data_IF_543172621561
#
_entry.id   IF_543172621561
#
_cell.length_a   1.000
_cell.length_b   1.000
_cell.length_c   1.000
_cell.angle_alpha   90.00
_cell.angle_beta   90.00
_cell.angle_gamma   90.00
#
_symmetry.space_group_name_H-M   'P 1'
#
loop_
_entity.id
_entity.type
_entity.pdbx_description
1 polymer ?
#
# COMPACT_ATOMS: atom_id res chain seq x y z
N UNK A 1 0.35 -0.48 -9.69
CA UNK A 1 0.16 -0.94 -10.88
C UNK A 1 0.89 -2.15 -11.13
N UNK A 2 0.71 -2.86 -12.04
CA UNK A 2 1.09 -4.25 -12.55
C UNK A 2 1.04 -4.23 -14.41
N UNK A 3 2.31 -4.64 -14.65
CA UNK A 3 2.21 -5.21 -16.06
C UNK A 3 2.24 -6.67 -15.68
N UNK A 4 1.43 -7.39 -16.49
CA UNK A 4 1.25 -8.89 -16.88
C UNK A 4 1.76 -9.30 -18.18
N UNK A 5 1.94 -10.14 -18.24
CA UNK A 5 2.72 -10.48 -19.39
C UNK A 5 2.21 -12.65 -19.47
N UNK A 6 1.41 -12.75 -20.23
CA UNK A 6 1.16 -14.48 -20.18
C UNK A 6 2.00 -14.96 -21.48
N UNK A 7 2.91 -15.87 -21.17
CA UNK A 7 3.76 -16.52 -22.12
C UNK A 7 2.84 -17.72 -23.03
N UNK A 8 2.17 -18.14 -22.30
CA UNK A 8 1.40 -19.06 -23.62
C UNK A 8 0.49 -18.33 -24.29
N UNK A 9 -0.06 -17.50 -23.98
CA UNK A 9 -0.73 -16.70 -25.26
C UNK A 9 0.21 -15.61 -26.19
N UNK A 10 1.01 -14.95 -25.25
CA UNK A 10 1.69 -13.70 -26.19
C UNK A 10 1.32 -12.85 -25.86
N UNK A 11 0.24 -12.27 -24.91
CA UNK A 11 -0.54 -11.49 -24.41
C UNK A 11 0.16 -10.61 -23.37
N UNK A 12 -0.37 -9.05 -23.04
CA UNK A 12 0.19 -8.50 -21.79
C UNK A 12 -0.59 -7.82 -21.59
N UNK A 13 -0.91 -7.55 -20.31
CA UNK A 13 -1.90 -6.64 -19.79
C UNK A 13 -1.38 -5.74 -18.50
N UNK A 14 -1.86 -4.47 -18.30
CA UNK A 14 -1.72 -3.83 -17.79
C UNK A 14 -2.79 -3.30 -16.60
N UNK A 15 -2.61 -3.27 -15.22
CA UNK A 15 -3.63 -3.27 -14.41
C UNK A 15 -3.14 -1.91 -13.44
N UNK A 16 -3.85 -0.40 -13.78
CA UNK A 16 -3.82 0.41 -13.01
C UNK A 16 -4.60 0.24 -11.42
N UNK A 17 -3.58 0.16 -10.26
CA UNK A 17 -4.04 0.26 -8.93
C UNK A 17 -3.06 1.56 -8.20
N UNK A 18 -3.19 2.59 -9.14
CA UNK A 18 -2.33 3.30 -8.02
C UNK A 18 -3.89 4.64 -7.05
N UNK A 19 -3.05 4.99 -6.24
CA UNK A 19 -3.89 6.14 -5.51
C UNK A 19 -4.44 6.90 -6.45
N UNK A 20 -5.67 7.22 -6.41
CA UNK A 20 -6.31 8.79 -6.27
C UNK A 20 -6.56 9.53 -5.25
N UNK A 21 -6.54 11.04 -6.02
CA UNK A 21 -7.39 12.01 -5.49
C UNK A 21 -8.64 11.48 -4.79
N UNK A 22 -8.58 11.80 -3.28
CA UNK A 22 -10.07 11.90 -2.47
C UNK A 22 -10.69 12.97 -3.61
N UNK A 23 -11.83 12.94 -3.36
CA UNK A 23 -12.82 13.33 -4.40
C UNK A 23 -13.20 15.30 -4.11
N UNK A 24 -12.90 15.28 -2.55
CA UNK A 24 -12.77 16.78 -1.74
C UNK A 24 -11.82 17.72 -2.03
N UNK A 25 -10.65 16.97 -1.91
CA UNK A 25 -9.63 17.31 -2.08
C UNK A 25 -9.00 18.03 -3.99
N UNK A 26 -9.62 17.47 -4.49
CA UNK A 26 -9.38 17.97 -6.35
C UNK A 26 -10.08 18.91 -5.82
N UNK A 27 -11.18 19.81 -5.05
CA UNK A 27 -11.01 21.19 -5.37
C UNK A 27 -10.30 22.40 -4.84
N UNK A 28 -9.19 21.75 -3.75
CA UNK A 28 -8.93 22.48 -2.86
C UNK A 28 -7.52 22.79 -2.99
N UNK A 29 -7.06 22.55 -4.18
CA UNK A 29 -4.93 22.79 -4.43
C UNK A 29 -5.00 24.00 -4.62
N UNK A 30 -4.35 24.70 -3.06
CA UNK A 30 -3.79 25.82 -2.80
C UNK A 30 -2.63 25.68 -2.00
N UNK A 31 -1.69 26.75 -2.09
CA UNK A 31 -0.41 26.93 -1.28
C UNK A 31 -0.04 26.16 -0.16
N UNK A 32 -1.60 26.25 0.75
CA UNK A 32 -1.67 25.75 2.37
C UNK A 32 -1.35 24.53 1.91
N UNK A 33 -1.80 23.55 1.30
CA UNK A 33 -2.10 22.17 1.28
C UNK A 33 -0.75 21.39 0.99
N UNK A 34 0.74 22.16 0.40
CA UNK A 34 1.62 21.44 0.76
C UNK A 34 2.30 21.49 2.07
N UNK A 35 1.59 22.40 3.07
CA UNK A 35 2.51 22.50 4.66
C UNK A 35 1.64 21.21 5.22
N UNK A 36 0.90 20.70 4.77
CA UNK A 36 0.14 19.92 6.00
C UNK A 36 0.14 18.10 4.84
N UNK A 37 0.66 17.29 5.70
CA UNK A 37 1.12 16.07 5.50
C UNK A 37 -0.07 15.13 5.14
N UNK A 38 -1.05 15.50 5.55
CA UNK A 38 -2.36 14.47 5.46
C UNK A 38 -3.42 14.79 4.45
N UNK A 39 -3.11 16.32 4.39
CA UNK A 39 -3.63 16.09 3.09
C UNK A 39 -2.87 15.38 1.64
N UNK A 40 -1.41 14.76 1.87
CA UNK A 40 -1.00 14.52 0.66
C UNK A 40 -1.68 13.24 0.73
N UNK A 41 -2.25 12.81 1.51
CA UNK A 41 -2.69 11.25 1.39
C UNK A 41 -3.98 11.17 0.61
N UNK A 42 -3.94 10.23 -0.59
CA UNK A 42 -4.82 9.92 -1.56
C UNK A 42 -5.43 8.51 -1.39
N UNK A 43 -6.29 8.02 -1.90
CA UNK A 43 -6.89 7.13 -1.45
C UNK A 43 -6.42 5.79 -2.01
N UNK A 44 -5.93 4.41 -1.35
CA UNK A 44 -5.19 3.68 -1.83
C UNK A 44 -5.81 2.55 -2.50
N UNK A 45 -4.89 2.03 -3.40
CA UNK A 45 -5.19 1.26 -4.30
C UNK A 45 -5.32 -0.40 -4.20
N UNK A 46 -3.72 -0.43 -3.35
CA UNK A 46 -2.97 -1.94 -3.40
C UNK A 46 -3.63 -2.90 -3.17
N UNK A 47 -4.33 -2.84 -2.10
CA UNK A 47 -5.15 -4.21 -1.47
C UNK A 47 -6.26 -4.23 -2.95
N UNK A 48 -6.86 -3.27 -3.35
CA UNK A 48 -7.98 -3.97 -4.63
C UNK A 48 -7.42 -4.04 -5.74
N UNK A 49 -5.94 -3.77 -6.05
CA UNK A 49 -5.54 -4.00 -7.30
C UNK A 49 -4.35 -5.50 -7.42
N UNK A 50 -4.12 -5.65 -6.03
CA UNK A 50 -3.49 -6.86 -6.13
C UNK A 50 -4.37 -8.20 -6.08
N UNK A 51 -5.79 -7.62 -5.07
CA UNK A 51 -6.77 -8.71 -4.97
C UNK A 51 -7.31 -9.27 -6.86
N UNK A 52 -7.45 -8.00 -7.49
CA UNK A 52 -7.87 -8.22 -9.12
C UNK A 52 -6.85 -9.01 -9.75
N UNK A 53 -5.82 -8.88 -9.39
CA UNK A 53 -4.35 -9.62 -10.02
C UNK A 53 -4.51 -10.89 -9.67
N UNK A 54 -5.25 -11.24 -8.36
CA UNK A 54 -5.00 -12.48 -8.15
C UNK A 54 -6.73 -13.08 -8.55
N UNK A 55 -7.41 -12.44 -8.42
CA UNK A 55 -8.71 -13.24 -9.25
C UNK A 55 -8.57 -13.41 -10.49
N UNK A 56 -7.78 -12.45 -11.41
CA UNK A 56 -7.94 -13.04 -13.01
C UNK A 56 -6.64 -14.11 -13.06
N UNK A 57 -5.45 -13.98 -12.46
CA UNK A 57 -4.32 -15.04 -12.83
C UNK A 57 -4.26 -15.97 -11.53
N UNK A 58 -4.43 -15.97 -10.60
CA UNK A 58 -4.17 -16.13 -9.29
C UNK A 58 -4.48 -17.84 -9.49
N UNK A 59 -2.88 -18.84 -8.77
CA UNK A 59 -3.57 -20.13 -8.77
C UNK A 59 -3.25 -20.92 -7.24
N UNK A 60 -3.53 -20.28 -6.44
CA UNK A 60 -3.40 -20.44 -5.10
C UNK A 60 -4.25 -19.82 -4.59
N UNK A 61 -5.24 -20.24 -3.27
CA UNK A 61 -6.19 -19.42 -2.62
C UNK A 61 -5.32 -18.12 -2.12
N UNK A 62 -6.29 -17.18 -2.16
CA UNK A 62 -6.33 -15.94 -1.47
C UNK A 62 -5.94 -15.97 -0.11
N UNK A 63 -5.93 -16.67 0.63
CA UNK A 63 -5.67 -16.71 1.99
C UNK A 63 -4.08 -17.25 2.41
N UNK A 64 -3.86 -18.17 1.25
CA UNK A 64 -2.54 -18.99 1.49
C UNK A 64 -1.52 -18.37 1.39
N UNK A 65 -1.94 -17.09 0.72
CA UNK A 65 -1.05 -15.93 -0.49
C UNK A 65 -0.63 -15.44 1.04
N UNK A 66 -1.29 -14.81 1.73
CA UNK A 66 -1.27 -14.03 2.13
C UNK A 66 -0.43 -13.79 3.69
N UNK A 67 -0.72 -15.58 3.85
CA UNK A 67 0.33 -16.06 5.17
C UNK A 67 1.13 -15.47 5.70
N UNK A 68 2.57 -16.04 4.55
CA UNK A 68 3.85 -15.80 4.80
C UNK A 68 3.97 -14.26 5.56
N UNK A 69 3.14 -13.23 4.93
CA UNK A 69 3.47 -11.93 5.24
C UNK A 69 2.57 -11.63 6.52
N UNK A 70 1.42 -12.33 6.76
CA UNK A 70 0.47 -12.57 8.61
C UNK A 70 2.08 -12.86 9.02
N UNK A 71 2.28 -14.04 9.01
CA UNK A 71 3.49 -14.75 9.69
C UNK A 71 4.74 -13.79 10.09
N UNK A 72 5.34 -13.27 9.11
CA UNK A 72 6.44 -12.27 9.07
C UNK A 72 6.01 -10.92 9.99
N UNK A 73 4.68 -10.16 9.96
CA UNK A 73 4.62 -9.25 11.16
C UNK A 73 3.74 -10.04 12.37
N UNK A 74 4.25 -11.19 12.34
CA UNK A 74 3.22 -11.28 13.81
C UNK A 74 5.04 -12.50 15.00
N UNK A 75 5.25 -13.03 13.68
CA UNK A 75 6.93 -13.51 14.48
C UNK A 75 7.39 -12.35 14.49
N UNK A 76 8.12 -11.66 13.77
CA UNK A 76 8.60 -10.48 13.43
C UNK A 76 9.80 -10.69 12.45
N UNK A 77 10.79 -9.88 12.11
CA UNK A 77 11.83 -9.58 11.37
C UNK A 77 12.85 -8.87 11.87
N UNK A 78 13.83 -9.40 10.91
CA UNK A 78 15.26 -9.01 11.80
C UNK A 78 15.34 -7.38 11.21
N UNK A 79 16.17 -6.32 11.84
CA UNK A 79 16.27 -5.30 11.18
C UNK A 79 17.50 -5.36 10.64
N UNK A 80 17.52 -4.82 9.26
CA UNK A 80 18.43 -5.03 8.33
C UNK A 80 19.15 -3.56 8.35
N UNK A 81 20.51 -3.54 7.80
CA UNK A 81 20.99 -2.03 8.04
C UNK A 81 20.20 -1.02 7.01
N UNK A 82 19.82 -1.17 6.10
CA UNK A 82 18.80 -0.74 5.04
C UNK A 82 17.68 0.13 6.31
N UNK A 83 17.01 -0.82 6.78
CA UNK A 83 15.48 -0.92 7.53
C UNK A 83 16.22 0.22 9.18
N UNK A 84 17.26 0.01 9.47
CA UNK A 84 17.55 1.04 10.45
C UNK A 84 17.94 2.18 9.59
N UNK A 85 18.96 2.50 8.25
CA UNK A 85 18.65 3.53 8.22
C UNK A 85 17.73 4.61 7.31
N UNK A 86 16.33 3.75 7.07
CA UNK A 86 15.03 4.33 7.21
C UNK A 86 14.28 4.35 8.23
N UNK A 87 14.16 3.98 9.27
CA UNK A 87 14.31 4.09 10.31
C UNK A 87 14.92 5.60 11.18
N UNK A 88 16.06 5.85 10.79
CA UNK A 88 16.76 6.77 11.63
C UNK A 88 16.31 8.22 11.10
N UNK A 89 16.13 7.99 9.41
CA UNK A 89 15.73 9.06 8.62
C UNK A 89 14.51 9.60 9.22
N UNK A 90 14.05 9.23 9.74
CA UNK A 90 12.83 9.56 9.97
C UNK A 90 11.69 9.57 11.60
N UNK A 91 13.44 9.00 12.51
CA UNK A 91 13.07 8.72 13.38
C UNK A 91 11.94 9.86 14.81
N UNK A 92 12.43 11.46 14.26
CA UNK A 92 12.11 12.57 15.04
C UNK A 92 10.34 12.11 14.66
N UNK A 93 9.74 11.54 13.53
CA UNK A 93 8.74 11.63 13.19
C UNK A 93 7.99 10.49 13.82
N UNK A 94 8.87 9.52 14.34
CA UNK A 94 8.52 8.19 14.64
C UNK A 94 8.24 8.30 15.97
N UNK A 95 8.62 8.87 16.45
CA UNK A 95 8.76 9.28 18.06
C UNK A 95 7.71 9.93 18.30
N UNK A 96 7.22 11.03 17.94
CA UNK A 96 6.20 11.55 17.86
C UNK A 96 5.17 11.09 17.69
N UNK A 97 4.90 10.12 17.05
CA UNK A 97 3.93 9.38 17.35
C UNK A 97 3.82 7.59 18.20
N UNK A 98 2.87 7.53 19.44
CA UNK A 98 3.07 6.62 20.05
C UNK A 98 2.82 5.16 19.50
N UNK A 99 2.34 5.06 18.33
CA UNK A 99 2.01 3.82 17.60
C UNK A 99 3.22 3.50 16.68
N UNK A 100 3.75 4.11 16.23
CA UNK A 100 4.92 4.22 15.61
C UNK A 100 6.15 3.90 16.20
N UNK A 101 6.21 4.50 17.42
CA UNK A 101 7.01 4.15 18.61
C UNK A 101 6.95 2.91 19.20
N UNK A 102 6.07 2.56 19.49
CA UNK A 102 5.89 0.83 20.13
C UNK A 102 6.23 -0.20 19.31
N UNK A 103 5.84 0.45 17.45
CA UNK A 103 6.34 -0.95 16.81
C UNK A 103 7.59 -0.90 16.51
N UNK A 104 8.51 0.20 16.22
CA UNK A 104 9.43 0.46 15.40
C UNK A 104 10.77 0.69 16.57
N UNK A 105 10.28 1.32 17.39
CA UNK A 105 11.45 2.15 18.74
C UNK A 105 11.91 1.06 19.95
N UNK A 106 12.75 0.82 20.33
CA UNK A 106 13.36 0.06 21.63
C UNK A 106 13.64 1.65 22.86
N UNK A 107 12.21 1.57 23.66
CA UNK A 107 12.85 2.58 24.94
C UNK A 107 12.74 4.01 23.97
N UNK A 108 12.09 4.23 22.70
CA UNK A 108 11.92 5.51 22.05
C UNK A 108 13.32 5.59 21.38
N UNK A 109 14.23 4.60 21.19
CA UNK A 109 15.43 4.77 20.43
C UNK A 109 14.72 4.12 19.18
N UNK A 110 15.84 4.35 18.08
CA UNK A 110 16.04 3.20 16.88
C UNK A 110 16.40 2.00 17.34
N UNK A 111 16.16 0.66 17.13
CA UNK A 111 16.75 -0.50 17.10
C UNK A 111 17.85 -0.77 16.58
N UNK A 112 18.53 -1.70 16.97
CA UNK A 112 19.97 -2.24 16.38
C UNK A 112 19.78 -2.84 14.98
N UNK A 113 20.47 -3.31 14.14
CA UNK A 113 20.68 -4.17 13.29
C UNK A 113 20.78 -6.05 14.41
N UNK A 114 20.17 -6.28 13.36
CA UNK A 114 19.74 -7.76 14.20
C UNK A 114 18.28 -7.79 15.06
N UNK A 115 17.88 -6.68 15.65
CA UNK A 115 16.97 -6.67 16.64
C UNK A 115 15.52 -7.10 15.56
N UNK A 116 14.90 -7.85 16.36
CA UNK A 116 13.17 -8.31 15.66
C UNK A 116 12.20 -7.28 16.20
N UNK A 117 11.70 -6.57 14.72
CA UNK A 117 10.66 -6.20 15.16
C UNK A 117 9.28 -6.79 14.74
N UNK A 118 7.83 -7.18 15.21
CA UNK A 118 6.92 -7.56 15.40
C UNK A 118 5.42 -6.26 15.42
N UNK A 119 4.96 -6.44 14.65
CA UNK A 119 3.39 -5.52 14.00
C UNK A 119 2.40 -6.81 13.84
N UNK A 120 1.88 -7.23 15.34
CA UNK A 120 1.12 -7.54 15.71
C UNK A 120 -1.05 -6.93 15.02
N UNK A 121 -0.82 -5.42 15.30
CA UNK A 121 -1.95 -4.66 14.12
C UNK A 121 -2.03 -5.02 12.98
N UNK A 122 -0.46 -4.85 12.36
CA UNK A 122 -0.62 -5.28 10.61
C UNK A 122 -1.36 -6.70 10.74
N UNK A 123 -0.64 -7.91 11.15
CA UNK A 123 -1.02 -9.67 11.27
C UNK A 123 -2.59 -9.54 11.67
N UNK A 124 -3.30 -8.36 12.12
CA UNK A 124 -4.47 -8.52 12.75
C UNK A 124 -5.41 -7.91 11.60
N UNK A 125 -4.57 -7.09 10.56
CA UNK A 125 -5.47 -6.48 9.71
C UNK A 125 -5.05 -7.30 7.85
N UNK A 126 -3.90 -7.93 7.84
CA UNK A 126 -3.84 -8.78 6.72
C UNK A 126 -4.61 -10.18 6.72
N UNK A 127 -4.37 -10.63 8.38
CA UNK A 127 -5.30 -11.96 8.37
C UNK A 127 -7.07 -11.44 8.47
N UNK A 128 -7.66 -10.34 8.68
CA UNK A 128 -8.99 -9.87 7.83
C UNK A 128 -8.90 -9.84 6.29
N UNK A 129 -8.01 -9.22 5.62
CA UNK A 129 -8.01 -9.31 4.45
C UNK A 129 -7.82 -10.11 3.62
N UNK A 130 -7.18 -11.72 4.02
CA UNK A 130 -7.10 -12.83 4.22
C UNK A 130 -8.58 -13.54 4.15
N UNK A 131 -9.39 -13.31 4.69
CA UNK A 131 -10.38 -13.80 5.50
C UNK A 131 -11.58 -13.01 4.30
N UNK A 132 -11.57 -11.87 4.23
CA UNK A 132 -12.66 -11.12 3.86
C UNK A 132 -12.15 -10.27 2.07
N UNK A 133 -11.07 -10.78 2.09
CA UNK A 133 -10.96 -9.59 0.60
C UNK A 133 -10.35 -8.51 0.89
N UNK A 134 -11.28 -7.52 -0.61
CA UNK A 134 -10.76 -5.77 -0.14
C UNK A 134 -11.31 -5.30 0.77
N UNK A 135 -12.63 -6.10 0.86
CA UNK A 135 -14.11 -5.44 1.70
C UNK A 135 -13.59 -4.93 2.97
N UNK A 136 -12.64 -5.95 3.55
CA UNK A 136 -12.09 -5.85 5.19
C UNK A 136 -11.17 -4.22 5.18
N UNK A 137 -10.66 -3.92 3.93
CA UNK A 137 -10.48 -2.35 3.70
C UNK A 137 -11.26 -1.55 3.14
N UNK A 138 -11.46 -1.31 2.18
CA UNK A 138 -12.67 -0.62 1.53
C UNK A 138 -14.34 -0.31 2.41
N UNK A 139 -14.65 -1.27 3.34
CA UNK A 139 -15.83 -1.50 3.92
C UNK A 139 -15.30 -1.02 5.13
N UNK A 140 -14.70 -2.21 5.88
CA UNK A 140 -14.47 -2.83 7.48
C UNK A 140 -14.10 -1.11 8.12
N UNK A 141 -12.64 -0.94 7.45
CA UNK A 141 -12.12 -0.04 8.21
C UNK A 141 -12.17 1.01 7.70
N UNK A 142 -13.43 1.83 6.43
CA UNK A 142 -13.37 2.92 6.18
C UNK A 142 -13.48 4.08 6.65
N UNK A 143 -14.30 3.67 7.83
CA UNK A 143 -14.32 4.99 8.70
C UNK A 143 -13.57 5.09 9.93
N UNK A 144 -12.69 4.00 10.41
CA UNK A 144 -11.76 4.12 11.00
C UNK A 144 -10.64 5.45 10.15
N UNK A 145 -10.30 5.10 9.07
CA UNK A 145 -9.37 5.33 8.16
C UNK A 145 -9.78 7.03 7.84
N UNK A 146 -11.39 7.09 7.65
CA UNK A 146 -11.58 8.59 7.19
C UNK A 146 -11.39 9.66 8.73
N UNK A 147 -11.95 8.97 10.19
CA UNK A 147 -11.42 9.74 11.04
C UNK A 147 -10.30 10.24 11.48
N UNK A 148 -9.46 8.97 11.49
CA UNK A 148 -7.72 9.35 11.75
C UNK A 148 -7.24 10.06 10.69
N UNK A 149 -7.92 10.24 9.44
CA UNK A 149 -7.35 11.06 8.35
C UNK A 149 -7.94 12.84 8.03
N UNK A 150 -8.79 12.68 8.77
CA UNK A 150 -9.34 14.23 8.88
C UNK A 150 -9.07 14.97 10.52
N UNK A 151 -9.01 13.91 11.27
CA UNK A 151 -8.43 14.30 12.44
C UNK A 151 -6.83 14.96 12.54
N UNK A 152 -5.99 14.39 11.42
CA UNK A 152 -4.83 15.02 11.00
C UNK A 152 -4.78 16.21 9.83
N UNK A 153 -6.07 16.40 9.35
CA UNK A 153 -6.73 17.51 8.51
C UNK A 153 -6.13 17.16 6.95
N UNK A 154 -6.84 16.35 6.80
CA UNK A 154 -6.89 15.37 5.27
C UNK A 154 -8.15 15.34 4.73
N UNK A 155 -8.63 14.71 3.58
CA UNK A 155 -9.75 15.31 2.93
C UNK A 155 -10.25 13.78 2.69
N UNK A 156 -9.57 12.50 2.67
CA UNK A 156 -10.28 11.17 2.53
C UNK A 156 -10.84 10.65 2.99
N UNK A 157 -12.34 10.47 2.13
CA UNK A 157 -13.62 10.02 2.77
C UNK A 157 -13.79 8.84 2.51
N UNK A 158 -14.47 7.56 3.80
CA UNK A 158 -14.83 6.20 3.35
C UNK A 158 -16.04 6.16 2.09
N UNK A 159 -16.51 6.70 1.58
CA UNK A 159 -17.12 7.26 0.35
C UNK A 159 -16.04 7.16 -0.83
N UNK A 160 -14.71 7.67 -0.55
CA UNK A 160 -13.62 7.44 -1.58
C UNK A 160 -13.24 6.01 -1.86
N UNK A 161 -12.81 5.71 -0.23
CA UNK A 161 -12.38 4.17 0.00
C UNK A 161 -13.66 3.39 -0.71
N UNK A 162 -15.00 3.19 -0.51
CA UNK A 162 -16.26 2.35 -0.90
C UNK A 162 -15.84 2.59 -2.34
N UNK A 163 -15.55 3.61 -3.16
CA UNK A 163 -16.18 3.66 -4.61
C UNK A 163 -14.36 3.22 -5.31
N UNK A 164 -13.54 3.49 -4.63
CA UNK A 164 -12.17 2.76 -5.63
C UNK A 164 -12.21 1.35 -5.71
N UNK A 165 -11.57 1.37 -7.45
CA UNK A 165 -11.74 0.14 -8.22
C UNK A 165 -10.83 0.22 -9.11
N UNK A 166 -9.55 -0.98 -9.20
CA UNK A 166 -8.35 -0.71 -9.68
C UNK A 166 -9.33 -1.03 -11.57
N UNK A 167 -8.01 -0.60 -12.68
CA UNK A 167 -9.30 -0.96 -14.25
C UNK A 167 -7.50 -1.08 -14.88
N UNK A 168 -8.12 -1.97 -15.70
CA UNK A 168 -7.01 -2.37 -16.95
C UNK A 168 -7.15 -1.83 -17.68
N UNK A 169 -5.89 -1.14 -18.14
CA UNK A 169 -5.69 -0.36 -19.86
C UNK A 169 -4.62 -0.86 -20.46
N UNK A 170 -4.16 -0.59 -21.92
CA UNK A 170 -3.15 -1.33 -22.23
C UNK A 170 -1.98 -0.37 -22.13
N UNK A 171 -0.70 -1.68 -21.87
CA UNK A 171 0.72 -1.54 -21.77
C UNK A 171 0.93 -0.88 -22.76
N UNK A 172 2.38 0.05 -22.34
CA UNK A 172 3.21 0.46 -23.00
C UNK A 172 3.87 -0.59 -24.14
N UNK A 173 4.11 -0.12 -24.92
CA UNK A 173 4.91 -1.43 -25.80
C UNK A 173 5.82 -0.50 -26.47
N UNK A 174 6.95 -1.04 -26.95
CA UNK A 174 8.43 -0.42 -27.95
C UNK A 174 8.88 -1.98 -28.49
N UNK A 175 10.07 -1.41 -29.22
CA UNK A 175 11.16 -1.95 -29.88
C UNK A 175 12.80 -1.90 -29.25
N UNK A 176 13.58 -2.58 -28.65
CA UNK A 176 15.12 -1.84 -28.57
C UNK A 176 15.73 -3.18 -29.10
N UNK A 177 16.74 -3.31 -30.28
CA UNK A 177 17.68 -4.18 -30.50
C UNK A 177 17.27 -5.29 -30.41
N UNK A 178 15.75 -5.70 -31.29
CA UNK A 178 14.95 -7.03 -31.72
C UNK A 178 14.01 -7.42 -30.79
N UNK A 179 14.43 -6.58 -29.63
CA UNK A 179 13.32 -7.30 -28.33
C UNK A 179 11.96 -6.52 -27.97
N UNK A 180 10.94 -6.77 -27.52
CA UNK A 180 9.77 -6.28 -27.82
C UNK A 180 9.72 -5.62 -26.06
N UNK A 181 9.95 -4.51 -25.70
CA UNK A 181 9.49 -3.89 -24.33
C UNK A 181 8.16 -3.90 -24.07
N UNK A 182 7.36 -4.46 -23.14
CA UNK A 182 6.46 -4.13 -22.77
C UNK A 182 6.56 -3.45 -20.84
N UNK A 183 5.80 -2.15 -20.96
CA UNK A 183 6.41 -1.89 -19.37
C UNK A 183 4.34 -0.66 -19.25
N UNK A 184 4.62 -0.18 -18.24
CA UNK A 184 3.71 0.70 -17.79
C UNK A 184 3.09 1.75 -18.40
N UNK A 185 2.35 2.46 -19.41
CA UNK A 185 1.96 3.64 -19.85
C UNK A 185 2.40 4.92 -18.55
N UNK A 186 2.48 4.85 -17.83
CA UNK A 186 2.87 5.56 -16.73
C UNK A 186 4.45 5.67 -16.40
N UNK A 187 4.65 7.00 -15.64
CA UNK A 187 6.15 7.30 -15.33
C UNK A 187 5.45 6.30 -13.75
N UNK A 188 6.82 5.71 -13.73
CA UNK A 188 7.26 4.83 -12.29
C UNK A 188 7.42 6.27 -11.31
N UNK A 189 6.57 6.48 -9.88
CA UNK A 189 7.10 6.98 -8.69
C UNK A 189 8.29 6.56 -8.56
#
# INVERSE_FOLDING_TARGET
>A
MATYYCAETGQASFLNFRETTPAEQTSLLDEHSQENKAFQIGVPGQTAGIYALWEQYGSMSWDQLLQPAIQLARQGYQVTPSLLGAIELIYGEMASHPELSEIYLRDGLPPRVGDVIQNEPLAQTLETIAQNGPSAFYQNLAQEIEMSVQSAGGYLTADDLLRYQPFAEHPATGTYRGYQIISSPYGGS
#
